data_IF_947882092016
#
_entry.id   IF_947882092016
#
_cell.length_a   1.000
_cell.length_b   1.000
_cell.length_c   1.000
_cell.angle_alpha   90.00
_cell.angle_beta   90.00
_cell.angle_gamma   90.00
#
_symmetry.space_group_name_H-M   'P 1'
#
loop_
_entity.id
_entity.type
_entity.pdbx_description
1 polymer ?
#
# COMPACT_ATOMS: atom_id res chain seq x y z
N UNK A 1 2.55 -7.60 -12.33
CA UNK A 1 2.61 -8.45 -13.90
C UNK A 1 0.97 -8.44 -14.53
N UNK A 2 0.96 -8.65 -15.46
CA UNK A 2 -0.36 -8.16 -16.67
C UNK A 2 -1.22 -9.30 -16.69
N UNK A 3 -0.69 -10.40 -16.97
CA UNK A 3 -1.55 -11.54 -17.20
C UNK A 3 -2.82 -11.47 -16.82
N UNK A 4 -3.43 -10.95 -15.85
CA UNK A 4 -4.93 -11.02 -15.15
C UNK A 4 -5.79 -10.18 -16.31
N UNK A 5 -4.64 -8.96 -17.01
CA UNK A 5 -5.90 -8.04 -17.91
C UNK A 5 -6.05 -8.78 -19.30
N UNK A 6 -4.82 -9.68 -19.51
CA UNK A 6 -4.85 -10.25 -20.87
C UNK A 6 -6.42 -10.88 -20.91
N UNK A 7 -6.95 -10.61 -22.66
CA UNK A 7 -8.11 -11.12 -22.68
C UNK A 7 -9.54 -10.61 -22.45
N UNK A 8 -9.37 -9.87 -21.19
CA UNK A 8 -10.09 -9.44 -20.91
C UNK A 8 -11.35 -8.24 -21.29
N UNK A 9 -12.47 -8.40 -21.42
CA UNK A 9 -13.14 -7.61 -22.12
C UNK A 9 -13.60 -6.13 -21.30
N UNK A 10 -13.20 -5.21 -21.66
CA UNK A 10 -13.88 -4.02 -20.81
C UNK A 10 -15.13 -3.93 -20.96
N UNK A 11 -16.33 -4.29 -20.44
CA UNK A 11 -17.60 -4.42 -19.89
C UNK A 11 -18.09 -3.48 -19.25
N UNK A 12 -17.11 -2.21 -18.68
CA UNK A 12 -17.56 -1.66 -17.68
C UNK A 12 -17.39 -0.32 -17.87
N UNK A 13 -17.72 0.68 -17.01
CA UNK A 13 -17.20 1.91 -17.37
C UNK A 13 -16.46 2.82 -16.36
N UNK A 14 -15.86 1.25 -15.66
CA UNK A 14 -15.25 1.55 -14.23
C UNK A 14 -13.54 1.07 -15.08
N UNK A 15 -12.43 1.92 -14.97
CA UNK A 15 -11.19 1.15 -15.52
C UNK A 15 -10.46 0.66 -14.50
N UNK A 16 -10.71 1.06 -13.12
CA UNK A 16 -9.65 0.51 -12.08
C UNK A 16 -9.46 1.02 -10.83
N UNK A 17 -8.78 1.36 -9.47
CA UNK A 17 -8.77 1.89 -8.79
C UNK A 17 -7.76 3.17 -8.90
N UNK A 18 -7.87 4.55 -9.09
CA UNK A 18 -7.21 5.10 -9.06
C UNK A 18 -5.75 5.93 -7.77
N UNK A 19 -7.08 5.93 -6.74
CA UNK A 19 -6.13 5.88 -5.73
C UNK A 19 -6.95 5.59 -3.98
N UNK A 20 -5.99 5.97 -3.52
CA UNK A 20 -5.78 5.19 -2.18
C UNK A 20 -5.88 6.58 -1.28
N UNK A 21 -7.01 7.09 -0.14
CA UNK A 21 -6.47 7.92 0.44
C UNK A 21 -6.36 8.09 1.84
N UNK A 22 -5.32 8.56 2.12
CA UNK A 22 -5.07 8.61 4.15
C UNK A 22 -5.15 10.44 4.48
N UNK A 23 -5.49 9.84 5.64
CA UNK A 23 -5.89 11.64 5.96
C UNK A 23 -5.20 11.46 7.66
N UNK A 24 -4.32 12.59 7.40
CA UNK A 24 -3.56 12.95 8.52
C UNK A 24 -3.83 14.50 9.00
N UNK A 25 -3.78 14.16 10.50
CA UNK A 25 -3.92 15.52 11.51
C UNK A 25 -2.71 16.14 11.63
N UNK A 26 -3.12 17.45 10.52
CA UNK A 26 -1.82 18.30 10.63
C UNK A 26 -0.55 18.03 9.70
N UNK A 27 0.24 19.16 9.56
CA UNK A 27 1.93 18.81 8.95
C UNK A 27 2.67 18.14 9.74
N UNK A 28 2.94 17.86 11.00
CA UNK A 28 3.86 17.18 11.49
C UNK A 28 3.28 15.78 11.00
N UNK A 29 2.06 15.12 10.96
CA UNK A 29 2.08 13.71 11.13
C UNK A 29 2.15 13.42 9.57
N UNK A 30 1.40 14.65 8.92
CA UNK A 30 1.56 14.78 6.99
C UNK A 30 2.79 14.49 6.70
N UNK A 31 3.98 15.31 7.20
CA UNK A 31 5.14 14.60 7.06
C UNK A 31 6.21 13.43 7.24
N UNK A 32 5.31 13.03 8.50
CA UNK A 32 5.87 11.95 8.75
C UNK A 32 5.33 10.56 8.28
N UNK A 33 4.06 10.61 7.67
CA UNK A 33 3.70 9.97 6.53
C UNK A 33 4.12 9.93 5.12
N UNK A 34 3.77 10.98 4.79
CA UNK A 34 5.04 11.18 3.28
C UNK A 34 6.41 10.56 3.43
N UNK A 35 7.15 10.70 4.19
CA UNK A 35 8.40 10.44 4.85
C UNK A 35 8.49 8.82 4.71
N UNK A 36 7.45 8.35 5.13
CA UNK A 36 7.09 6.70 4.86
C UNK A 36 7.18 5.94 4.02
N UNK A 37 6.05 7.02 3.11
CA UNK A 37 5.53 6.31 1.56
C UNK A 37 6.82 6.47 0.68
N UNK A 38 7.72 7.52 0.75
CA UNK A 38 8.38 8.09 -0.57
C UNK A 38 9.44 7.42 0.22
N UNK A 39 10.34 7.83 1.41
CA UNK A 39 11.35 7.46 1.73
C UNK A 39 12.08 6.03 2.02
N UNK A 40 10.63 5.18 2.96
CA UNK A 40 10.92 4.00 3.28
C UNK A 40 10.28 3.09 2.03
N UNK A 41 9.41 3.43 1.58
CA UNK A 41 8.70 2.57 0.09
C UNK A 41 9.01 3.11 -0.47
N UNK A 42 9.75 4.03 -1.37
CA UNK A 42 10.14 4.41 -2.50
C UNK A 42 8.86 4.75 -3.72
N UNK A 43 8.02 5.35 -2.99
CA UNK A 43 7.00 5.83 -3.69
C UNK A 43 7.52 7.40 -4.28
N UNK A 44 7.07 7.70 -5.95
CA UNK A 44 7.97 9.29 -6.08
C UNK A 44 6.46 10.06 -6.08
N UNK A 45 6.80 11.47 -6.16
CA UNK A 45 6.30 12.70 -5.59
C UNK A 45 5.24 12.71 -7.34
N UNK A 46 3.99 12.83 -7.40
CA UNK A 46 3.36 12.94 -8.33
C UNK A 46 2.71 14.61 -8.65
N UNK A 47 2.16 14.97 -7.44
CA UNK A 47 1.89 15.75 -7.73
C UNK A 47 1.51 16.37 -5.90
N UNK A 48 1.73 17.70 -5.50
CA UNK A 48 1.45 18.19 -4.15
C UNK A 48 0.55 19.60 -4.09
N UNK A 49 -0.37 19.88 -3.48
CA UNK A 49 -0.64 21.17 -2.97
C UNK A 49 -1.02 21.51 -2.09
N UNK A 50 -1.82 22.11 -1.23
CA UNK A 50 -0.92 22.98 0.41
C UNK A 50 -2.30 21.83 1.29
N UNK A 51 -3.32 20.68 0.83
CA UNK A 51 -3.73 19.98 1.60
C UNK A 51 -3.32 18.55 1.67
N UNK A 52 -2.11 18.35 0.23
CA UNK A 52 -2.16 16.92 0.19
C UNK A 52 -1.44 16.78 -0.65
N UNK A 53 -1.02 15.41 -1.07
CA UNK A 53 0.67 15.27 -1.75
C UNK A 53 -0.39 13.49 -2.36
N UNK A 54 0.20 13.41 -3.92
CA UNK A 54 -0.49 12.17 -4.47
C UNK A 54 1.60 11.30 -4.90
N UNK A 55 1.52 10.76 -4.52
CA UNK A 55 2.61 9.42 -4.64
C UNK A 55 2.24 8.79 -5.67
N UNK A 56 3.25 8.25 -6.47
CA UNK A 56 2.67 6.99 -6.98
C UNK A 56 4.19 5.92 -7.18
N UNK A 57 3.65 4.86 -7.50
CA UNK A 57 4.08 3.85 -8.21
C UNK A 57 3.91 2.78 -9.31
N UNK A 58 4.20 3.09 -10.16
CA UNK A 58 3.20 2.24 -11.66
C UNK A 58 2.27 2.41 -11.77
N UNK A 59 0.98 2.20 -11.82
CA UNK A 59 0.04 2.77 -11.82
C UNK A 59 -0.89 2.72 -10.62
N UNK A 60 -0.68 2.64 -9.26
CA UNK A 60 -1.47 2.96 -8.17
C UNK A 60 -0.81 4.53 -7.82
N UNK A 61 -1.68 5.17 -6.84
CA UNK A 61 -1.59 6.26 -6.49
C UNK A 61 -2.02 6.36 -4.80
N UNK A 62 -1.10 6.72 -3.66
CA UNK A 62 -1.64 7.07 -2.43
C UNK A 62 -1.60 8.28 -2.57
N UNK A 63 -2.68 8.88 -2.00
CA UNK A 63 -3.07 10.17 -2.17
C UNK A 63 -3.11 10.36 -0.58
N UNK A 64 -2.39 11.88 0.07
CA UNK A 64 -2.36 11.99 1.69
C UNK A 64 -2.61 13.24 1.87
N UNK A 65 -3.50 13.67 2.69
CA UNK A 65 -4.05 15.06 3.33
C UNK A 65 -3.43 14.90 4.80
N UNK A 66 -3.63 16.40 4.86
CA UNK A 66 -2.93 16.93 6.01
C UNK A 66 -4.19 17.80 6.97
N UNK A 67 -5.49 17.23 6.37
CA UNK A 67 -6.37 18.48 7.15
C UNK A 67 -7.39 17.59 7.87
N UNK A 68 -7.04 16.43 8.35
CA UNK A 68 -8.19 15.37 9.37
C UNK A 68 -8.06 15.76 10.78
N UNK A 69 -8.83 15.74 10.86
CA UNK A 69 -9.44 16.16 12.43
C UNK A 69 -9.37 14.58 13.14
N UNK A 70 -9.24 13.95 12.82
CA UNK A 70 -9.58 12.49 14.18
C UNK A 70 -8.38 11.50 13.26
N UNK A 71 -8.74 10.18 14.00
CA UNK A 71 -8.10 8.88 13.74
C UNK A 71 -9.35 8.03 13.75
N UNK A 72 -10.04 7.65 12.32
CA UNK A 72 -10.72 6.94 12.38
C UNK A 72 -10.27 5.45 12.99
N UNK A 73 -11.07 4.21 13.93
CA UNK A 73 -11.09 3.28 13.42
C UNK A 73 -11.15 2.20 12.31
N UNK A 74 -10.50 1.23 12.91
CA UNK A 74 -10.33 0.18 11.61
C UNK A 74 -12.02 0.11 10.85
N UNK A 75 -12.40 0.80 9.77
CA UNK A 75 -13.25 0.56 9.22
C UNK A 75 -13.77 -1.16 8.00
N UNK A 76 -15.09 -0.53 7.05
CA UNK A 76 -14.99 -1.80 6.09
C UNK A 76 -13.57 -2.43 5.42
N UNK A 77 -12.96 -0.98 4.90
CA UNK A 77 -11.72 -1.37 3.83
C UNK A 77 -10.72 -1.52 5.39
N UNK A 78 -10.15 -2.89 5.33
CA UNK A 78 -9.51 -3.38 6.51
C UNK A 78 -7.71 -3.67 5.97
N UNK A 79 -7.70 -3.33 4.94
CA UNK A 79 -6.35 -3.12 4.50
C UNK A 79 -6.07 -3.10 3.07
N UNK A 80 -5.10 -2.83 2.56
CA UNK A 80 -4.43 -2.73 1.34
C UNK A 80 -2.71 -3.12 0.83
N UNK A 81 -2.91 -3.76 0.22
CA UNK A 81 -1.52 -4.45 -0.67
C UNK A 81 -0.63 -3.83 -1.79
N UNK A 82 0.38 -3.95 -1.44
CA UNK A 82 1.83 -3.52 -2.05
C UNK A 82 2.41 -4.80 -3.04
N UNK A 83 2.29 -4.97 -4.35
CA UNK A 83 3.08 -5.87 -5.29
C UNK A 83 4.22 -5.58 -5.42
N UNK A 84 5.34 -6.82 -5.03
CA UNK A 84 6.68 -6.72 -4.86
C UNK A 84 7.23 -7.83 -5.51
N UNK A 85 8.88 -7.90 -5.62
CA UNK A 85 9.17 -9.13 -5.96
C UNK A 85 9.83 -9.61 -4.81
N UNK A 86 10.01 -8.63 -3.82
CA UNK A 86 11.03 -9.11 -2.59
C UNK A 86 10.24 -8.58 -1.57
N UNK A 87 9.23 -9.24 -0.70
CA UNK A 87 8.44 -9.05 0.27
C UNK A 87 9.89 -8.62 1.76
N UNK A 88 10.67 -10.03 1.64
CA UNK A 88 11.63 -9.70 2.98
C UNK A 88 12.50 -8.07 2.85
N UNK A 89 12.80 -7.99 1.76
CA UNK A 89 13.58 -6.79 1.72
C UNK A 89 12.37 -5.61 2.01
N UNK A 90 11.80 -5.10 1.45
CA UNK A 90 10.87 -4.34 2.00
C UNK A 90 10.42 -4.45 3.04
N UNK A 91 10.13 -5.65 3.94
CA UNK A 91 9.96 -5.54 5.31
C UNK A 91 10.82 -5.49 6.29
N UNK A 92 11.73 -5.87 5.72
CA UNK A 92 13.55 -5.50 6.79
C UNK A 92 13.13 -4.10 6.75
N UNK A 93 13.20 -2.68 5.34
CA UNK A 93 13.51 -1.66 5.17
C UNK A 93 12.43 -0.95 6.30
N UNK A 94 11.25 -1.37 6.08
CA UNK A 94 9.90 -1.67 7.05
C UNK A 94 10.44 -1.06 8.43
N UNK A 95 11.03 -1.85 8.87
CA UNK A 95 11.29 -2.44 10.67
C UNK A 95 12.41 -1.76 10.71
N UNK A 96 13.61 -1.69 9.59
CA UNK A 96 14.61 -0.53 9.81
C UNK A 96 14.37 0.99 10.28
N UNK A 97 13.22 1.06 9.88
CA UNK A 97 12.57 2.54 10.20
C UNK A 97 11.79 2.88 11.02
N UNK A 98 11.77 1.49 11.77
CA UNK A 98 11.07 2.00 13.40
C UNK A 98 9.90 1.11 13.14
N UNK A 99 9.14 0.72 12.35
CA UNK A 99 7.56 0.70 12.12
C UNK A 99 7.44 -1.01 12.17
N UNK A 100 6.48 -1.31 12.64
CA UNK A 100 6.23 -2.73 12.93
C UNK A 100 5.57 -3.24 11.82
N UNK A 101 6.30 -4.72 11.55
CA UNK A 101 5.74 -6.07 10.60
C UNK A 101 5.49 -7.03 11.60
N UNK A 102 4.27 -7.02 11.39
CA UNK A 102 3.37 -7.89 12.28
C UNK A 102 3.33 -9.10 11.82
N UNK A 103 3.14 -9.48 10.47
CA UNK A 103 3.12 -10.74 10.13
C UNK A 103 4.36 -10.17 9.21
N UNK A 104 5.31 -11.31 9.85
CA UNK A 104 6.46 -11.85 9.25
C UNK A 104 6.67 -12.41 7.57
N UNK A 105 7.08 -12.06 6.84
CA UNK A 105 7.38 -12.73 6.02
C UNK A 105 7.44 -14.72 5.62
N UNK A 106 6.04 -14.82 4.84
CA UNK A 106 5.78 -16.24 4.88
C UNK A 106 5.46 -16.66 3.45
N UNK A 107 5.50 -18.15 3.25
CA UNK A 107 5.04 -18.78 1.86
C UNK A 107 3.49 -18.92 2.65
N UNK A 108 2.76 -18.70 1.70
CA UNK A 108 1.19 -19.10 1.68
C UNK A 108 0.34 -19.78 0.42
N UNK A 109 -0.53 -20.36 0.26
CA UNK A 109 -1.20 -21.24 -0.60
C UNK A 109 -2.25 -20.66 -0.52
N UNK A 110 -2.95 -19.47 -1.27
CA UNK A 110 -4.06 -19.19 -1.47
C UNK A 110 -4.93 -20.38 -2.20
N UNK A 111 -5.92 -21.16 -1.63
CA UNK A 111 -6.60 -22.34 -1.55
C UNK A 111 -7.49 -21.84 -2.67
N UNK A 112 -7.49 -21.31 -3.78
CA UNK A 112 -7.80 -20.89 -5.40
C UNK A 112 -8.21 -22.03 -5.75
N UNK A 113 -8.67 -22.32 -6.95
CA UNK A 113 -8.91 -23.42 -7.88
C UNK A 113 -8.35 -22.87 -9.33
N UNK A 114 -6.99 -22.87 -9.67
CA UNK A 114 -5.85 -23.93 -9.09
C UNK A 114 -5.45 -23.06 -7.51
N UNK A 115 -4.70 -23.53 -6.93
CA UNK A 115 -4.10 -23.88 -5.41
C UNK A 115 -3.53 -22.21 -6.47
N UNK A 116 -2.99 -20.91 -5.53
CA UNK A 116 -2.33 -20.29 -5.97
C UNK A 116 -0.69 -19.79 -5.34
N UNK A 117 0.02 -19.46 -5.00
CA UNK A 117 1.60 -19.97 -4.43
C UNK A 117 1.96 -18.00 -4.07
N UNK A 118 2.02 -17.63 -2.85
CA UNK A 118 2.51 -16.25 -2.86
C UNK A 118 3.45 -16.18 -1.33
N UNK A 119 4.07 -15.27 -1.36
CA UNK A 119 4.59 -14.33 -0.80
C UNK A 119 4.03 -13.34 0.55
N UNK A 120 3.85 -13.65 1.58
CA UNK A 120 3.26 -12.35 2.09
C UNK A 120 4.37 -11.60 3.26
N UNK A 121 3.38 -10.51 3.71
CA UNK A 121 3.99 -9.71 4.94
C UNK A 121 2.96 -8.76 5.23
N UNK A 122 2.99 -8.39 6.35
CA UNK A 122 1.74 -7.76 6.74
C UNK A 122 2.59 -6.30 7.56
N UNK A 123 2.19 -5.19 7.67
CA UNK A 123 3.18 -4.07 8.61
C UNK A 123 2.12 -2.91 8.51
N UNK A 124 2.26 -2.05 10.08
CA UNK A 124 1.48 -1.11 10.17
C UNK A 124 2.57 -0.18 9.28
N UNK A 125 2.00 1.03 8.78
CA UNK A 125 1.98 2.42 8.45
C UNK A 125 2.18 3.00 9.71
N UNK A 126 2.20 4.84 9.50
CA UNK A 126 2.50 5.76 10.46
C UNK A 126 1.09 6.05 11.35
N UNK A 127 0.19 6.01 10.48
CA UNK A 127 -1.48 5.96 11.12
C UNK A 127 -2.14 5.00 11.70
N UNK A 128 -1.12 3.64 11.72
CA UNK A 128 -1.76 2.48 12.31
C UNK A 128 -2.48 1.19 10.61
N UNK A 129 -2.31 1.92 9.80
CA UNK A 129 -3.17 1.18 8.77
C UNK A 129 -2.10 0.12 8.27
N UNK A 130 -2.87 -1.00 7.92
CA UNK A 130 -2.38 -2.29 7.89
C UNK A 130 -2.05 -2.15 5.95
N UNK A 131 -0.74 -2.52 5.89
CA UNK A 131 -0.56 -2.83 4.73
C UNK A 131 0.55 -4.14 4.85
N UNK A 132 -0.25 -5.22 3.45
CA UNK A 132 0.72 -6.11 2.87
C UNK A 132 1.28 -6.11 2.32
N UNK A 133 2.76 -6.35 2.15
CA UNK A 133 3.27 -6.62 1.26
C UNK A 133 3.82 -8.19 0.65
N UNK A 134 2.88 -7.96 -1.03
CA UNK A 134 2.72 -9.29 -1.76
C UNK A 134 3.05 -9.85 -3.13
N UNK A 135 3.54 -10.79 -2.90
CA UNK A 135 4.48 -11.24 -4.40
C UNK A 135 3.92 -12.57 -4.52
N UNK A 136 3.54 -12.39 -5.82
CA UNK A 136 2.77 -13.86 -6.37
C UNK A 136 4.03 -14.37 -6.89
N UNK A 137 3.73 -15.76 -6.77
CA UNK A 137 5.14 -17.13 -6.83
C UNK A 137 4.50 -17.80 -7.89
N UNK A 138 3.71 -17.76 -8.49
CA UNK A 138 3.18 -18.68 -9.97
C UNK A 138 3.59 -18.21 -10.83
#
# INVERSE_FOLDING_TARGET
>A
MLACSMGREDKGMIKGIHHVALKCCGNEEFEKVVGFYRDVLGLEVLRSWNEGIMLTIGAAIIEIFNNGDDHPVQGAIRHFAFSTENVDEVAEAVRTAGYEVFIEPKDIQIQSDPVFPARIAFCRGPLGEEIELFQEKA
#
